data_IF_914645341582
#
_entry.id   IF_914645341582
#
_cell.length_a   1.000
_cell.length_b   1.000
_cell.length_c   1.000
_cell.angle_alpha   90.00
_cell.angle_beta   90.00
_cell.angle_gamma   90.00
#
_symmetry.space_group_name_H-M   'P 1'
#
loop_
_entity.id
_entity.type
_entity.pdbx_description
1 polymer ?
#
# COMPACT_ATOMS: atom_id res chain seq x y z
N UNK A 1 1.47 -17.29 10.81
CA UNK A 1 2.12 -17.15 8.84
C UNK A 1 3.28 -15.86 9.31
N UNK A 2 3.10 -14.89 9.81
CA UNK A 2 4.02 -13.55 10.32
C UNK A 2 5.18 -14.08 10.82
N UNK A 3 5.28 -14.59 11.96
CA UNK A 3 6.15 -14.99 13.12
C UNK A 3 6.83 -16.12 12.19
N UNK A 4 6.83 -16.85 11.44
CA UNK A 4 7.80 -17.67 10.37
C UNK A 4 8.36 -16.76 9.38
N UNK A 5 7.53 -15.83 8.57
CA UNK A 5 8.19 -15.00 8.11
C UNK A 5 9.35 -13.77 8.92
N UNK A 6 8.96 -13.36 9.73
CA UNK A 6 10.17 -12.38 10.86
C UNK A 6 11.20 -13.88 11.34
N UNK A 7 11.22 -14.48 11.97
CA UNK A 7 12.00 -15.73 12.11
C UNK A 7 13.22 -16.08 10.99
N UNK A 8 12.66 -15.91 9.61
CA UNK A 8 13.22 -15.88 8.37
C UNK A 8 14.21 -14.44 7.98
N UNK A 9 13.39 -13.51 8.40
CA UNK A 9 14.15 -12.05 8.24
C UNK A 9 15.30 -12.01 9.09
N UNK A 10 15.11 -12.25 10.50
CA UNK A 10 16.13 -12.68 11.27
C UNK A 10 17.01 -13.86 11.14
N UNK A 11 16.80 -14.46 10.36
CA UNK A 11 18.26 -15.62 9.42
C UNK A 11 19.04 -15.11 8.39
N UNK A 12 18.22 -13.65 7.86
CA UNK A 12 18.88 -13.22 6.56
C UNK A 12 18.50 -13.75 5.50
N UNK A 13 16.91 -14.30 5.74
CA UNK A 13 16.80 -15.04 4.30
C UNK A 13 16.01 -13.88 3.42
N UNK A 14 15.15 -13.18 4.47
CA UNK A 14 14.60 -11.85 3.48
C UNK A 14 14.78 -10.57 3.98
N UNK A 15 14.72 -9.66 3.52
CA UNK A 15 15.17 -8.43 4.05
C UNK A 15 13.82 -7.47 5.11
N UNK A 16 13.16 -7.83 4.78
CA UNK A 16 11.38 -7.20 5.07
C UNK A 16 10.09 -7.91 5.34
N UNK A 17 9.51 -7.72 5.68
CA UNK A 17 8.27 -8.77 5.71
C UNK A 17 7.06 -7.98 6.25
N UNK A 18 5.99 -8.07 5.86
CA UNK A 18 4.89 -7.92 5.57
C UNK A 18 3.29 -8.55 5.77
N UNK A 19 2.07 -7.90 5.79
CA UNK A 19 0.91 -8.19 5.89
C UNK A 19 0.47 -7.99 4.65
N UNK A 20 -0.77 -8.24 3.99
CA UNK A 20 -1.65 -7.93 3.05
C UNK A 20 -2.86 -8.31 3.86
N UNK A 21 -4.01 -7.41 4.84
CA UNK A 21 -4.69 -7.67 5.35
C UNK A 21 -5.73 -7.27 4.71
N UNK A 22 -6.84 -7.38 5.82
CA UNK A 22 -8.45 -6.88 5.36
C UNK A 22 -9.02 -6.00 6.67
N UNK A 23 -8.57 -5.88 7.43
CA UNK A 23 -9.08 -5.38 8.47
C UNK A 23 -8.33 -4.20 9.42
N UNK A 24 -8.38 -3.45 9.70
CA UNK A 24 -7.62 -2.43 10.99
C UNK A 24 -6.86 -3.35 12.15
N UNK A 25 -7.49 -4.17 12.43
CA UNK A 25 -7.41 -5.17 13.77
C UNK A 25 -6.29 -6.31 13.27
N UNK A 26 -6.59 -6.58 12.51
CA UNK A 26 -5.41 -7.37 11.43
C UNK A 26 -4.14 -6.65 11.48
N UNK A 27 -3.74 -5.19 10.88
CA UNK A 27 -2.85 -4.46 10.77
C UNK A 27 -2.42 -3.95 11.81
N UNK A 28 -3.07 -3.54 12.72
CA UNK A 28 -2.80 -3.31 14.02
C UNK A 28 -1.85 -4.69 14.86
N UNK A 29 -2.15 -5.55 14.77
CA UNK A 29 -1.67 -6.79 15.38
C UNK A 29 -0.53 -7.38 14.28
N UNK A 30 -0.16 -7.09 13.03
CA UNK A 30 0.83 -7.10 12.69
C UNK A 30 2.15 -6.22 13.25
N UNK A 31 1.29 -4.77 12.62
CA UNK A 31 2.78 -4.16 13.19
C UNK A 31 3.28 -3.96 14.84
N UNK A 32 2.47 -4.26 15.82
CA UNK A 32 2.89 -4.69 16.38
C UNK A 32 3.43 -5.86 17.13
N UNK A 33 3.76 -6.89 16.17
CA UNK A 33 4.60 -8.20 15.96
C UNK A 33 5.67 -7.57 15.11
N UNK A 34 6.01 -6.77 14.66
CA UNK A 34 7.22 -6.38 14.17
C UNK A 34 7.28 -5.85 12.57
N UNK A 35 6.18 -5.69 11.84
CA UNK A 35 5.86 -5.96 10.49
C UNK A 35 6.92 -4.62 9.65
N UNK A 36 7.55 -4.83 9.02
CA UNK A 36 7.88 -3.82 8.38
C UNK A 36 7.14 -2.92 7.34
N UNK A 37 5.93 -3.63 6.80
CA UNK A 37 5.09 -3.16 5.87
C UNK A 37 3.83 -3.74 6.39
N UNK A 38 2.86 -3.03 5.63
CA UNK A 38 1.65 -3.32 5.48
C UNK A 38 1.25 -3.10 4.13
N UNK A 39 -0.04 -3.94 3.52
CA UNK A 39 -0.76 -3.95 2.12
C UNK A 39 -2.09 -3.58 2.53
N UNK A 40 -2.54 -2.13 2.25
CA UNK A 40 -3.85 -1.95 2.40
C UNK A 40 -4.77 -1.74 1.55
N UNK A 41 -6.34 -2.09 1.52
CA UNK A 41 -7.46 -1.24 0.41
C UNK A 41 -7.46 0.15 0.71
N UNK A 42 -7.03 0.89 -0.21
CA UNK A 42 -7.52 2.48 -0.12
C UNK A 42 -8.07 2.52 -1.60
N UNK A 43 -9.36 3.38 -1.40
CA UNK A 43 -9.40 3.96 -2.76
C UNK A 43 -10.70 4.93 -2.26
N UNK A 44 -11.40 5.79 -2.69
CA UNK A 44 -12.25 6.74 -2.67
C UNK A 44 -13.68 6.24 -2.22
N UNK A 45 -13.88 5.01 -2.71
CA UNK A 45 -14.71 4.25 -2.23
C UNK A 45 -14.93 3.22 -0.50
N UNK A 46 -13.69 2.66 -0.84
CA UNK A 46 -13.09 1.81 0.42
C UNK A 46 -11.92 2.30 1.43
N UNK A 47 -12.28 2.99 2.32
CA UNK A 47 -11.63 3.79 3.12
C UNK A 47 -11.34 3.38 4.82
N UNK A 48 -11.47 2.12 5.15
CA UNK A 48 -11.63 1.13 6.35
C UNK A 48 -10.67 1.23 6.70
N UNK A 49 -9.37 1.14 5.88
CA UNK A 49 -8.00 0.41 6.42
C UNK A 49 -7.36 1.63 6.74
N UNK A 50 -8.00 3.44 6.45
CA UNK A 50 -7.29 4.43 6.21
C UNK A 50 -6.34 5.02 7.86
N UNK A 51 -7.23 4.30 8.67
CA UNK A 51 -6.59 4.81 10.23
C UNK A 51 -4.96 3.74 10.38
N UNK A 52 -4.56 2.82 9.53
CA UNK A 52 -3.49 2.18 9.20
C UNK A 52 -2.43 3.23 9.24
N UNK A 53 -2.74 4.05 7.94
CA UNK A 53 -2.17 5.33 7.91
C UNK A 53 -0.85 5.60 8.41
N UNK A 54 -1.25 6.56 9.60
CA UNK A 54 -0.87 7.06 10.76
C UNK A 54 -0.03 6.05 11.61
N UNK A 55 -0.75 4.81 11.80
CA UNK A 55 -0.25 3.92 12.75
C UNK A 55 1.01 3.13 12.26
N UNK A 56 0.58 3.19 10.66
CA UNK A 56 2.28 2.50 10.01
C UNK A 56 3.32 3.83 9.83
N UNK A 57 3.14 4.55 10.02
CA UNK A 57 3.63 5.59 10.12
C UNK A 57 4.45 6.67 11.24
N UNK A 58 3.89 5.83 12.64
CA UNK A 58 4.30 5.56 13.87
C UNK A 58 5.14 4.65 14.21
N UNK A 59 4.97 3.59 13.36
CA UNK A 59 5.55 2.45 13.77
C UNK A 59 7.20 1.85 12.71
N UNK A 60 7.29 3.73 11.74
CA UNK A 60 8.58 3.51 10.76
C UNK A 60 8.21 2.12 9.63
N UNK A 61 6.84 1.77 9.41
CA UNK A 61 6.86 0.71 8.84
C UNK A 61 5.99 1.47 7.46
N UNK A 62 6.26 0.98 6.36
CA UNK A 62 5.82 1.14 4.97
C UNK A 62 4.74 0.52 4.70
N UNK A 63 3.65 1.31 3.92
CA UNK A 63 2.34 1.09 3.39
C UNK A 63 2.53 0.55 1.77
N UNK A 64 2.04 -0.33 1.35
CA UNK A 64 1.43 -0.73 -0.06
C UNK A 64 0.04 -0.57 -0.35
N UNK A 65 -0.70 -0.16 -1.22
CA UNK A 65 -2.30 0.19 -1.33
C UNK A 65 -2.61 -0.88 -2.41
N UNK A 66 -3.35 -1.75 -2.15
CA UNK A 66 -4.29 -2.73 -3.08
C UNK A 66 -5.35 -1.80 -3.75
N UNK A 67 -6.01 -1.79 -4.77
CA UNK A 67 -7.29 -1.83 -5.60
C UNK A 67 -7.63 -0.24 -5.26
N UNK A 68 -6.18 0.25 -5.09
CA UNK A 68 -6.02 2.32 -5.52
C UNK A 68 -7.61 2.61 -7.03
N UNK A 69 -7.38 1.98 -7.61
CA UNK A 69 -8.18 2.54 -8.82
C UNK A 69 -9.51 1.75 -8.60
N UNK A 70 -9.83 1.01 -7.50
CA UNK A 70 -10.98 0.61 -7.42
C UNK A 70 -11.63 -0.75 -8.63
N UNK A 71 -10.91 -1.45 -8.49
CA UNK A 71 -10.91 -2.33 -10.25
C UNK A 71 -11.44 -1.54 -11.34
N UNK A 72 -11.41 -1.27 -11.76
CA UNK A 72 -11.89 0.12 -12.61
C UNK A 72 -13.58 0.48 -12.87
N UNK A 73 -13.68 0.54 -11.76
CA UNK A 73 -15.32 1.24 -11.56
C UNK A 73 -15.67 2.73 -10.80
N UNK A 74 -14.29 3.66 -10.50
CA UNK A 74 -14.15 4.59 -9.93
C UNK A 74 -14.64 5.88 -10.91
N UNK A 75 -15.16 6.71 -10.65
CA UNK A 75 -15.32 7.90 -11.34
C UNK A 75 -14.59 8.87 -11.26
N UNK A 76 -13.52 9.13 -10.08
CA UNK A 76 -12.44 9.63 -10.36
C UNK A 76 -11.02 9.26 -10.96
N UNK A 77 -10.97 10.53 -11.56
CA UNK A 77 -9.51 10.63 -12.62
C UNK A 77 -8.47 9.49 -12.05
N UNK A 78 -7.74 9.08 -12.77
CA UNK A 78 -6.62 7.78 -11.98
C UNK A 78 -5.02 9.25 -11.62
N UNK A 79 -5.06 10.08 -12.26
CA UNK A 79 -4.47 11.38 -11.69
C UNK A 79 -4.79 12.18 -10.31
N UNK A 80 -6.24 12.17 -10.36
CA UNK A 80 -6.85 12.62 -8.74
C UNK A 80 -6.39 11.43 -7.70
N UNK A 81 -6.48 10.18 -8.01
CA UNK A 81 -6.64 9.24 -7.14
C UNK A 81 -4.65 9.32 -6.53
N UNK A 82 -4.08 9.35 -7.89
CA UNK A 82 -2.73 9.58 -7.17
C UNK A 82 -2.21 10.21 -6.65
N UNK A 83 -2.92 11.46 -6.83
CA UNK A 83 -2.19 13.03 -5.99
C UNK A 83 -2.70 12.72 -4.68
N UNK A 84 -4.10 12.04 -4.61
CA UNK A 84 -4.53 12.02 -3.18
C UNK A 84 -4.16 10.98 -2.25
N UNK A 85 -3.66 9.87 -2.83
CA UNK A 85 -2.87 8.60 -2.65
C UNK A 85 -1.56 8.79 -2.02
N UNK A 86 -0.76 9.17 -3.03
CA UNK A 86 0.69 10.07 -2.29
C UNK A 86 0.94 11.44 -1.66
N UNK A 87 -0.31 12.02 -1.26
CA UNK A 87 -0.44 13.19 -0.52
C UNK A 87 0.27 12.11 0.87
N UNK A 88 -0.21 11.12 1.35
CA UNK A 88 0.06 10.48 2.59
C UNK A 88 1.36 10.07 2.24
N UNK A 89 2.49 10.99 3.23
CA UNK A 89 4.20 10.37 2.88
C UNK A 89 4.40 8.90 3.10
N UNK A 90 3.66 8.03 3.83
CA UNK A 90 3.79 6.87 4.47
C UNK A 90 3.73 5.75 3.09
N UNK A 91 2.38 6.13 2.45
CA UNK A 91 2.17 5.66 1.32
C UNK A 91 3.27 5.32 -0.05
N UNK A 92 3.78 3.69 0.14
CA UNK A 92 5.23 4.40 -0.89
C UNK A 92 5.15 3.61 -1.87
N UNK A 93 4.20 2.61 -1.96
CA UNK A 93 3.86 2.36 -3.56
C UNK A 93 2.69 1.77 -3.41
N UNK A 94 1.35 2.08 -4.77
CA UNK A 94 0.85 1.29 -5.02
C UNK A 94 0.44 -0.23 -6.35
N UNK A 95 -0.09 -0.77 -6.04
CA UNK A 95 0.12 -2.35 -6.66
C UNK A 95 -1.01 -2.30 -7.69
N UNK A 96 -1.30 -2.23 -8.64
CA UNK A 96 -1.68 -1.97 -9.96
C UNK A 96 -1.74 -3.39 -11.25
N UNK A 97 -3.14 -4.21 -10.95
CA UNK A 97 -3.28 -4.86 -11.76
C UNK A 97 -3.54 -4.33 -13.04
N UNK A 98 -2.71 -4.95 -14.17
CA UNK A 98 -3.60 -4.70 -15.69
C UNK A 98 -2.78 -5.65 -16.52
N UNK A 99 -3.06 -6.02 -17.85
CA UNK A 99 -2.79 -6.88 -18.39
C UNK A 99 -2.36 -5.75 -20.01
N UNK A 100 -2.82 -4.74 -19.55
CA UNK A 100 -2.44 -3.97 -21.21
C UNK A 100 -1.17 -2.86 -20.73
N UNK A 101 0.08 -3.02 -21.78
CA UNK A 101 0.83 -2.04 -21.86
C UNK A 101 0.81 -0.70 -21.66
N UNK A 102 -0.57 -0.38 -22.52
CA UNK A 102 -0.98 1.05 -22.45
C UNK A 102 -1.83 1.57 -21.45
N UNK A 103 -2.32 0.88 -20.54
CA UNK A 103 -2.74 1.26 -19.50
C UNK A 103 -1.37 1.06 -18.11
N UNK A 104 -0.50 0.62 -18.57
CA UNK A 104 0.72 0.67 -17.48
C UNK A 104 1.69 1.96 -17.68
N UNK A 105 1.61 2.30 -19.13
CA UNK A 105 2.51 3.19 -19.58
C UNK A 105 1.39 4.79 -18.88
N UNK A 106 0.40 4.59 -19.32
CA UNK A 106 -0.57 5.90 -18.67
C UNK A 106 -0.97 5.85 -17.13
N UNK A 107 -1.01 5.02 -16.06
CA UNK A 107 -0.54 4.62 -15.07
C UNK A 107 0.54 5.51 -14.06
N UNK A 108 1.76 5.29 -15.08
CA UNK A 108 2.59 5.70 -14.67
C UNK A 108 2.95 7.11 -15.00
N UNK A 109 2.29 7.57 -16.03
CA UNK A 109 2.51 9.08 -16.57
C UNK A 109 0.95 10.17 -15.24
N UNK A 110 0.38 9.36 -14.82
CA UNK A 110 -0.34 9.74 -13.82
C UNK A 110 -0.12 10.21 -12.15
N UNK A 111 1.09 9.59 -12.38
CA UNK A 111 1.99 9.73 -10.96
C UNK A 111 2.30 11.26 -10.48
N UNK A 112 2.29 11.54 -9.68
CA UNK A 112 2.13 12.99 -8.74
C UNK A 112 3.44 13.19 -9.80
N UNK A 113 4.52 14.04 -10.15
CA UNK A 113 6.08 14.57 -11.15
C UNK A 113 6.52 14.70 -9.76
N UNK A 114 6.63 14.47 -8.87
CA UNK A 114 7.57 14.32 -7.15
C UNK A 114 7.87 12.59 -7.08
N UNK A 115 6.94 12.38 -7.68
CA UNK A 115 7.49 10.41 -7.50
C UNK A 115 8.02 10.14 -8.72
N UNK A 116 7.64 10.64 -9.83
CA UNK A 116 8.60 10.62 -11.28
C UNK A 116 9.76 10.66 -11.27
N UNK A 117 10.58 11.41 -10.47
CA UNK A 117 11.96 11.59 -9.95
C UNK A 117 12.42 10.19 -9.57
#
# INVERSE_FOLDING_TARGET
ALRTLIKAREQGLVHAVGLSGKTVEGGRLALSQGADCLMITLNPEQSDEKPLIDEAKNNGAGLLVKKALGSGHLTASIPSIFKDLFAHPSITSAIIGTISPVHLRNNCLALPTEIQQ
#
